data_IF_313123314467
#
_entry.id   IF_313123314467
#
_cell.length_a   1.000
_cell.length_b   1.000
_cell.length_c   1.000
_cell.angle_alpha   90.00
_cell.angle_beta   90.00
_cell.angle_gamma   90.00
#
_symmetry.space_group_name_H-M   'P 1'
#
loop_
_entity.id
_entity.type
_entity.pdbx_description
1 polymer ?
#
# COMPACT_ATOMS: atom_id res chain seq x y z
N UNK A 1 -31.74 -23.42 -25.74
CA UNK A 1 -33.16 -22.97 -26.23
C UNK A 1 -33.80 -22.84 -27.36
N UNK A 2 -35.22 -23.29 -27.09
CA UNK A 2 -36.36 -23.24 -28.23
C UNK A 2 -36.07 -21.81 -28.89
N UNK A 3 -35.88 -21.40 -30.09
CA UNK A 3 -36.33 -19.93 -30.22
C UNK A 3 -37.27 -19.83 -31.51
N UNK A 4 -38.08 -18.92 -31.54
CA UNK A 4 -39.32 -19.01 -32.91
C UNK A 4 -38.37 -19.05 -34.21
N UNK A 5 -39.41 -19.14 -35.32
CA UNK A 5 -38.79 -18.72 -36.45
C UNK A 5 -38.34 -17.49 -37.02
N UNK A 6 -38.97 -16.53 -36.28
CA UNK A 6 -38.70 -14.76 -36.08
C UNK A 6 -37.31 -14.46 -35.23
N UNK A 7 -37.38 -15.08 -34.38
CA UNK A 7 -36.01 -15.12 -33.43
C UNK A 7 -34.68 -14.99 -34.18
N UNK A 8 -34.07 -13.96 -34.88
CA UNK A 8 -32.66 -13.45 -35.46
C UNK A 8 -31.87 -13.55 -33.96
N UNK A 9 -30.59 -13.86 -34.10
CA UNK A 9 -29.99 -14.16 -32.97
C UNK A 9 -29.05 -12.81 -33.00
N UNK A 10 -29.86 -11.89 -33.32
CA UNK A 10 -29.16 -10.61 -33.27
C UNK A 10 -28.36 -10.19 -34.48
N UNK A 11 -28.59 -8.46 -35.12
CA UNK A 11 -27.80 -8.50 -36.34
C UNK A 11 -26.66 -7.60 -35.68
N UNK A 12 -25.60 -7.30 -36.06
CA UNK A 12 -24.74 -6.01 -35.58
C UNK A 12 -25.03 -5.16 -35.13
N UNK A 13 -25.96 -4.02 -35.75
CA UNK A 13 -26.57 -3.11 -35.26
C UNK A 13 -27.25 -3.36 -34.09
N UNK A 14 -27.86 -4.43 -34.47
CA UNK A 14 -29.02 -4.87 -32.56
C UNK A 14 -27.81 -5.10 -31.27
N UNK A 15 -26.74 -5.90 -31.75
CA UNK A 15 -25.77 -6.03 -30.58
C UNK A 15 -25.18 -4.70 -30.19
N UNK A 16 -24.72 -3.42 -31.12
CA UNK A 16 -24.34 -2.48 -30.80
C UNK A 16 -25.21 -2.28 -29.86
N UNK A 17 -26.46 -1.95 -30.20
CA UNK A 17 -27.66 -1.17 -29.22
C UNK A 17 -27.37 -1.66 -28.14
N UNK A 18 -27.56 -3.14 -27.68
CA UNK A 18 -27.18 -3.46 -26.50
C UNK A 18 -26.14 -3.15 -25.94
N UNK A 19 -24.98 -3.08 -26.09
CA UNK A 19 -23.60 -2.49 -25.88
C UNK A 19 -23.86 -1.21 -25.48
N UNK A 20 -24.63 -0.42 -26.06
CA UNK A 20 -24.68 0.98 -25.77
C UNK A 20 -25.54 1.42 -24.47
N UNK A 21 -26.57 0.40 -24.65
CA UNK A 21 -27.72 0.45 -23.56
C UNK A 21 -26.81 0.09 -21.90
N UNK A 22 -26.25 -0.89 -22.20
CA UNK A 22 -25.08 -0.99 -20.95
C UNK A 22 -24.05 -0.34 -20.30
N UNK A 23 -23.31 0.17 -21.40
CA UNK A 23 -22.36 1.35 -21.51
C UNK A 23 -23.43 2.59 -20.70
N UNK A 24 -24.49 3.02 -21.34
CA UNK A 24 -25.24 3.98 -20.53
C UNK A 24 -25.41 3.63 -18.94
N UNK A 25 -26.31 2.46 -18.65
CA UNK A 25 -26.59 2.18 -17.69
C UNK A 25 -25.27 1.93 -16.53
N UNK A 26 -24.28 1.04 -16.84
CA UNK A 26 -23.24 1.52 -16.01
C UNK A 26 -22.37 3.26 -15.45
N UNK A 27 -22.40 3.79 -17.02
CA UNK A 27 -22.54 5.18 -16.79
C UNK A 27 -23.49 6.14 -15.79
N UNK A 28 -24.41 5.56 -15.68
CA UNK A 28 -25.87 6.18 -14.79
C UNK A 28 -25.97 6.04 -13.41
N UNK A 29 -25.55 4.36 -13.06
CA UNK A 29 -25.54 3.42 -11.83
C UNK A 29 -23.98 3.32 -11.07
N UNK A 30 -23.00 2.90 -12.13
CA UNK A 30 -21.73 3.06 -11.86
C UNK A 30 -21.18 3.68 -11.00
N UNK A 31 -19.83 3.74 -10.90
CA UNK A 31 -19.20 4.32 -9.95
C UNK A 31 -17.84 4.63 -10.91
N UNK A 32 -17.40 5.68 -11.03
CA UNK A 32 -15.61 6.27 -11.34
C UNK A 32 -14.69 5.37 -10.36
N UNK A 33 -14.25 4.80 -10.95
CA UNK A 33 -13.18 3.74 -9.87
C UNK A 33 -11.56 3.86 -11.52
N UNK A 34 -10.69 3.58 -10.56
CA UNK A 34 -8.92 4.09 -11.12
C UNK A 34 -8.57 2.02 -11.53
N UNK A 35 -8.61 1.48 -12.39
CA UNK A 35 -7.79 0.32 -13.01
C UNK A 35 -6.25 0.66 -13.36
N UNK A 36 -5.52 -0.17 -12.48
CA UNK A 36 -4.23 0.20 -12.19
C UNK A 36 -3.51 -1.16 -12.71
N UNK A 37 -3.07 -1.45 -14.20
CA UNK A 37 -2.56 -2.71 -14.56
C UNK A 37 -1.08 -2.91 -13.69
N UNK A 38 -0.65 -3.81 -13.54
CA UNK A 38 0.91 -4.47 -13.77
C UNK A 38 1.53 -4.60 -14.39
N UNK A 39 2.74 -3.95 -13.99
CA UNK A 39 4.13 -4.58 -14.84
C UNK A 39 4.49 -4.69 -13.82
N UNK A 40 5.36 -6.36 -14.33
CA UNK A 40 6.19 -7.44 -13.41
C UNK A 40 7.55 -6.86 -13.59
N UNK A 41 8.20 -6.67 -12.87
CA UNK A 41 9.87 -6.25 -12.44
C UNK A 41 10.28 -7.40 -12.53
N UNK A 42 11.12 -8.09 -13.73
CA UNK A 42 11.95 -8.84 -13.62
C UNK A 42 13.72 -8.85 -12.88
N UNK A 43 13.42 -8.64 -11.74
CA UNK A 43 14.89 -8.88 -10.99
C UNK A 43 15.44 -10.31 -11.21
N UNK A 44 17.01 -10.67 -11.61
CA UNK A 44 17.57 -11.43 -12.24
C UNK A 44 17.00 -12.96 -11.89
N UNK A 45 16.52 -13.18 -12.98
CA UNK A 45 16.25 -15.10 -13.21
C UNK A 45 17.64 -15.87 -12.41
N UNK A 46 18.42 -15.53 -12.51
CA UNK A 46 19.84 -16.43 -11.86
C UNK A 46 19.43 -16.95 -9.99
N UNK A 47 18.83 -16.13 -9.71
CA UNK A 47 18.66 -16.38 -8.31
C UNK A 47 16.82 -16.89 -7.73
N UNK A 48 15.97 -16.89 -9.24
CA UNK A 48 14.66 -17.32 -9.23
C UNK A 48 14.18 -16.42 -7.68
N UNK A 49 14.09 -15.44 -7.46
CA UNK A 49 13.25 -14.63 -6.66
C UNK A 49 11.86 -14.60 -7.30
N UNK A 50 10.78 -14.21 -6.55
CA UNK A 50 9.45 -13.57 -6.78
C UNK A 50 9.40 -12.58 -7.77
N UNK A 51 9.21 -12.24 -9.20
CA UNK A 51 9.50 -10.73 -9.46
C UNK A 51 8.49 -9.92 -8.57
N UNK A 52 8.80 -8.92 -8.13
CA UNK A 52 7.71 -8.00 -7.75
C UNK A 52 7.16 -6.88 -8.67
N UNK A 53 5.56 -6.67 -8.48
CA UNK A 53 5.11 -6.02 -8.89
C UNK A 53 5.03 -4.20 -8.54
N UNK A 54 4.90 -3.79 -10.05
CA UNK A 54 5.25 -2.49 -9.86
C UNK A 54 3.73 -1.89 -10.79
N UNK A 55 3.41 -0.82 -10.50
CA UNK A 55 2.08 -0.69 -10.54
C UNK A 55 2.02 1.17 -10.93
N UNK A 56 1.99 1.48 -12.45
CA UNK A 56 3.03 2.70 -12.63
C UNK A 56 1.79 3.88 -13.39
N UNK A 57 0.65 3.27 -14.00
CA UNK A 57 -0.08 3.72 -14.92
C UNK A 57 -1.73 3.67 -14.27
N UNK A 58 -2.50 4.63 -14.32
CA UNK A 58 -3.61 4.67 -13.38
C UNK A 58 -4.95 4.91 -14.99
N UNK A 59 -6.48 4.22 -15.28
CA UNK A 59 -7.28 4.47 -16.02
C UNK A 59 -8.36 4.91 -15.44
N UNK A 60 -8.88 5.49 -15.23
CA UNK A 60 -10.65 6.07 -15.23
C UNK A 60 -11.49 5.44 -16.03
N UNK A 61 -12.16 4.41 -15.49
CA UNK A 61 -13.39 3.42 -16.15
C UNK A 61 -14.79 3.44 -15.14
N UNK A 62 -15.54 3.58 -15.54
CA UNK A 62 -17.05 3.45 -15.04
C UNK A 62 -17.05 1.75 -14.60
N UNK A 63 -17.53 1.46 -13.42
CA UNK A 63 -17.81 -0.17 -13.17
C UNK A 63 -18.82 0.07 -12.40
N UNK A 64 -19.66 -0.46 -12.43
CA UNK A 64 -20.50 -1.57 -11.50
C UNK A 64 -20.58 -2.66 -10.51
N UNK A 65 -20.77 -1.67 -9.15
CA UNK A 65 -20.27 -2.75 -7.97
C UNK A 65 -21.47 -3.26 -7.62
N UNK A 66 -21.37 -4.71 -8.14
CA UNK A 66 -22.09 -5.99 -6.93
C UNK A 66 -21.83 -6.08 -5.75
N UNK A 67 -22.32 -5.62 -4.54
CA UNK A 67 -21.91 -6.25 -2.97
C UNK A 67 -22.40 -7.70 -2.93
N UNK A 68 -21.06 -8.46 -3.01
CA UNK A 68 -21.87 -10.00 -2.50
C UNK A 68 -22.71 -10.18 -1.58
N UNK A 69 -23.50 -9.92 -1.00
CA UNK A 69 -25.11 -9.48 -0.12
C UNK A 69 -25.34 -10.87 -0.30
N UNK A 70 -24.99 -11.83 0.27
CA UNK A 70 -26.10 -13.49 0.45
C UNK A 70 -25.45 -14.87 0.85
N UNK A 71 -24.94 -15.29 1.98
CA UNK A 71 -25.27 -15.95 3.11
C UNK A 71 -24.67 -15.74 3.94
N UNK A 72 -25.31 -15.41 4.78
CA UNK A 72 -24.79 -15.38 6.02
C UNK A 72 -24.66 -16.76 7.17
N UNK A 73 -23.62 -17.44 6.45
CA UNK A 73 -22.80 -19.03 6.94
C UNK A 73 -21.66 -19.10 6.78
N UNK A 74 -20.81 -17.93 7.99
CA UNK A 74 -19.39 -18.47 8.30
C UNK A 74 -18.32 -17.02 6.93
N UNK A 75 -18.50 -15.76 7.26
CA UNK A 75 -17.46 -14.79 6.37
C UNK A 75 -16.16 -14.70 7.19
N UNK A 76 -15.98 -16.04 8.14
CA UNK A 76 -14.68 -16.42 8.98
C UNK A 76 -13.80 -17.40 8.81
N UNK A 77 -13.12 -17.69 7.85
CA UNK A 77 -12.65 -18.19 7.89
C UNK A 77 -11.37 -19.20 8.94
N UNK A 78 -11.49 -19.88 10.06
CA UNK A 78 -10.62 -20.31 10.87
C UNK A 78 -9.52 -21.24 10.10
N UNK A 79 -8.59 -20.76 9.18
CA UNK A 79 -7.43 -21.16 9.13
C UNK A 79 -6.61 -21.53 10.18
N UNK A 80 -5.47 -22.47 9.67
CA UNK A 80 -4.65 -23.05 11.11
C UNK A 80 -3.56 -21.70 11.45
N UNK A 81 -3.62 -20.72 10.74
CA UNK A 81 -2.65 -19.78 10.79
C UNK A 81 -3.77 -18.47 11.61
N UNK A 82 -4.92 -18.63 11.51
CA UNK A 82 -5.72 -17.07 12.38
C UNK A 82 -6.85 -17.16 11.43
N UNK A 83 -7.94 -16.05 11.88
CA UNK A 83 -8.76 -15.78 11.17
C UNK A 83 -8.35 -14.24 10.36
N UNK A 84 -8.62 -14.88 8.85
CA UNK A 84 -8.46 -14.35 8.01
C UNK A 84 -9.63 -13.86 7.25
N UNK A 85 -10.14 -12.15 7.61
CA UNK A 85 -11.45 -11.52 6.99
C UNK A 85 -11.18 -10.91 5.55
N UNK A 86 -10.72 -11.26 4.78
CA UNK A 86 -10.87 -10.85 3.34
C UNK A 86 -11.86 -10.37 3.20
N UNK A 87 -12.09 -9.25 2.55
CA UNK A 87 -13.34 -8.70 2.23
C UNK A 87 -12.82 -8.73 0.21
N UNK A 88 -14.50 -9.55 -0.19
CA UNK A 88 -14.53 -9.90 -1.57
C UNK A 88 -15.51 -8.88 -2.58
N UNK A 89 -15.77 -8.95 -3.13
CA UNK A 89 -16.57 -7.89 -4.01
C UNK A 89 -16.56 -8.48 -5.49
N UNK A 90 -17.30 -7.61 -6.38
CA UNK A 90 -17.63 -8.05 -7.39
C UNK A 90 -17.66 -7.00 -8.57
N UNK A 91 -17.14 -6.57 -9.53
CA UNK A 91 -17.01 -5.19 -10.09
C UNK A 91 -17.25 -6.24 -11.31
N UNK A 92 -18.19 -5.03 -12.51
CA UNK A 92 -19.07 -5.83 -13.91
C UNK A 92 -18.35 -4.08 -14.68
N UNK A 93 -17.94 -4.34 -16.12
CA UNK A 93 -17.14 -3.44 -16.85
C UNK A 93 -17.66 -3.97 -18.23
N UNK A 94 -18.30 -2.85 -18.85
CA UNK A 94 -18.27 -3.14 -20.67
C UNK A 94 -16.91 -3.20 -21.63
N UNK A 95 -17.16 -4.32 -22.08
CA UNK A 95 -16.17 -5.04 -22.81
C UNK A 95 -15.61 -3.53 -23.86
N UNK A 96 -16.99 -3.03 -24.32
CA UNK A 96 -16.10 -1.90 -25.58
C UNK A 96 -15.81 -0.88 -25.09
N UNK A 97 -16.18 -0.46 -24.01
CA UNK A 97 -15.72 0.48 -22.62
C UNK A 97 -14.59 0.21 -22.43
N UNK A 98 -14.23 -1.01 -22.19
CA UNK A 98 -12.48 -1.47 -21.97
C UNK A 98 -11.93 -1.33 -23.26
N UNK A 99 -12.38 -1.82 -24.33
CA UNK A 99 -11.01 -1.72 -24.87
C UNK A 99 -11.03 -0.15 -26.02
N UNK A 100 -12.26 0.66 -25.49
CA UNK A 100 -12.01 1.94 -26.13
C UNK A 100 -10.79 3.31 -25.15
N UNK A 101 -11.23 2.70 -23.75
CA UNK A 101 -10.29 3.06 -23.06
C UNK A 101 -8.80 2.57 -22.02
N UNK A 102 -8.74 1.45 -22.11
CA UNK A 102 -7.86 0.67 -21.29
C UNK A 102 -6.76 -0.24 -22.87
N UNK A 103 -7.38 -1.20 -23.69
CA UNK A 103 -6.86 -1.64 -24.45
C UNK A 103 -6.49 -0.81 -25.52
N UNK A 104 -6.21 -0.08 -25.55
CA UNK A 104 -5.09 0.98 -26.76
C UNK A 104 -4.08 1.08 -25.75
N UNK A 105 -3.27 0.86 -24.70
CA UNK A 105 -2.08 1.07 -24.57
C UNK A 105 -1.06 -0.53 -24.89
N UNK A 106 0.18 -0.01 -24.90
CA UNK A 106 1.06 -0.91 -25.13
C UNK A 106 1.61 -1.84 -23.98
N UNK A 107 1.76 -1.11 -22.58
CA UNK A 107 2.39 -1.52 -21.16
C UNK A 107 1.42 -2.70 -20.89
N UNK A 108 -0.05 -2.91 -21.52
CA UNK A 108 -0.73 -4.02 -20.67
C UNK A 108 0.08 -5.25 -21.34
N UNK A 109 0.09 -6.68 -20.01
CA UNK A 109 0.14 -7.83 -20.44
C UNK A 109 -0.30 -8.29 -21.40
N UNK A 110 -1.87 -8.16 -21.04
CA UNK A 110 -2.94 -8.88 -22.27
C UNK A 110 -3.33 -7.28 -22.65
N UNK A 111 -4.12 -6.98 -23.56
CA UNK A 111 -4.34 -6.09 -24.10
C UNK A 111 -6.04 -6.32 -24.21
N UNK A 112 -6.23 -7.32 -24.60
CA UNK A 112 -7.74 -8.04 -24.94
C UNK A 112 -8.60 -8.06 -23.56
N UNK A 113 -8.46 -7.78 -22.40
CA UNK A 113 -9.13 -8.10 -21.59
C UNK A 113 -8.68 -7.70 -19.97
N UNK A 114 -9.51 -7.62 -18.94
CA UNK A 114 -8.67 -6.76 -17.54
C UNK A 114 -7.75 -8.47 -16.95
N UNK A 115 -6.71 -8.16 -16.67
CA UNK A 115 -5.61 -9.28 -16.10
C UNK A 115 -5.96 -9.87 -15.02
N UNK A 116 -5.76 -10.87 -14.60
CA UNK A 116 -5.83 -11.50 -13.35
C UNK A 116 -4.61 -11.03 -12.03
N UNK A 117 -4.96 -10.03 -11.31
CA UNK A 117 -3.62 -9.73 -10.43
C UNK A 117 -3.54 -7.87 -10.33
N UNK A 118 -4.06 -7.30 -11.62
CA UNK A 118 -4.51 -5.92 -11.32
C UNK A 118 -5.24 -5.30 -10.31
N UNK A 119 -5.08 -3.83 -10.13
CA UNK A 119 -5.55 -3.03 -8.85
C UNK A 119 -6.88 -2.83 -9.43
N UNK A 120 -7.91 -2.47 -8.35
CA UNK A 120 -9.27 -1.52 -8.76
C UNK A 120 -8.97 -0.77 -7.95
N UNK A 121 -8.29 1.00 -7.52
CA UNK A 121 -8.64 1.72 -7.08
C UNK A 121 -10.27 2.18 -7.11
N UNK A 122 -10.65 2.29 -5.69
CA UNK A 122 -12.36 3.12 -5.62
C UNK A 122 -11.89 4.00 -4.68
N UNK A 123 -11.98 5.27 -5.59
CA UNK A 123 -12.22 6.70 -4.87
C UNK A 123 -13.03 6.78 -3.77
N UNK A 124 -14.30 6.94 -3.48
CA UNK A 124 -15.47 6.74 -2.44
C UNK A 124 -15.26 5.78 -1.29
N UNK A 125 -14.35 4.50 -1.52
CA UNK A 125 -14.33 3.71 -0.60
C UNK A 125 -12.40 3.76 0.27
N UNK A 126 -11.66 4.56 -0.77
CA UNK A 126 -10.13 4.83 -0.68
C UNK A 126 -9.47 3.44 -0.06
N UNK A 127 -9.70 2.73 -0.88
CA UNK A 127 -9.50 1.37 -0.83
C UNK A 127 -8.86 0.43 -2.56
N UNK A 128 -8.29 -0.17 -2.43
CA UNK A 128 -7.66 -1.09 -3.19
C UNK A 128 -8.20 -2.35 -3.46
N UNK A 129 -8.42 -3.13 -4.64
CA UNK A 129 -9.25 -4.38 -4.79
C UNK A 129 -7.90 -5.14 -5.57
N UNK A 130 -7.65 -6.05 -5.49
CA UNK A 130 -7.02 -6.98 -6.36
C UNK A 130 -8.14 -7.93 -7.00
N UNK A 131 -7.71 -8.23 -8.52
CA UNK A 131 -8.81 -9.07 -9.67
C UNK A 131 -8.14 -10.44 -9.11
N UNK A 132 -8.95 -11.55 -8.95
CA UNK A 132 -8.65 -12.69 -8.71
C UNK A 132 -9.08 -13.35 -9.44
N UNK A 133 -10.18 -13.17 -10.46
CA UNK A 133 -10.48 -14.08 -11.32
C UNK A 133 -11.48 -13.28 -11.98
N UNK A 134 -11.14 -13.51 -13.96
CA UNK A 134 -12.30 -12.66 -14.49
C UNK A 134 -12.66 -13.39 -15.29
N UNK A 135 -14.44 -13.50 -15.34
CA UNK A 135 -15.10 -14.24 -15.81
C UNK A 135 -15.32 -13.47 -17.16
N UNK A 136 -15.27 -14.02 -18.38
CA UNK A 136 -15.31 -13.26 -19.86
C UNK A 136 -16.38 -14.41 -20.61
N UNK A 137 -16.25 -15.67 -19.94
CA UNK A 137 -17.25 -17.38 -20.50
C UNK A 137 -18.54 -18.24 -20.32
N UNK A 138 -19.58 -16.81 -19.63
CA UNK A 138 -20.17 -17.26 -19.25
C UNK A 138 -21.41 -17.64 -20.42
N UNK A 139 -21.95 -18.73 -20.80
CA UNK A 139 -22.42 -18.90 -22.42
C UNK A 139 -23.82 -18.75 -22.52
N UNK A 140 -24.34 -18.14 -21.70
CA UNK A 140 -26.50 -18.72 -21.30
C UNK A 140 -26.85 -17.11 -22.08
N UNK A 141 -26.62 -16.52 -22.62
CA UNK A 141 -27.30 -15.77 -23.51
C UNK A 141 -28.02 -16.10 -24.85
N UNK A 142 -29.20 -14.99 -25.37
CA UNK A 142 -29.54 -15.58 -26.91
C UNK A 142 -29.18 -15.22 -27.98
N UNK A 143 -28.54 -13.63 -27.26
CA UNK A 143 -27.46 -13.19 -28.31
C UNK A 143 -26.41 -13.26 -28.51
N UNK A 144 -25.51 -13.82 -29.11
CA UNK A 144 -24.15 -14.38 -28.92
C UNK A 144 -22.39 -13.98 -28.61
N UNK A 145 -23.33 -12.63 -28.35
CA UNK A 145 -21.88 -12.03 -27.34
C UNK A 145 -22.24 -11.03 -25.96
N UNK A 146 -21.48 -11.38 -24.86
CA UNK A 146 -21.44 -11.27 -23.89
C UNK A 146 -21.19 -9.60 -23.61
N UNK A 147 -21.43 -8.40 -23.38
CA UNK A 147 -21.01 -7.00 -23.00
C UNK A 147 -20.58 -6.86 -22.36
N UNK A 148 -20.47 -7.65 -21.21
CA UNK A 148 -19.54 -7.51 -19.93
C UNK A 148 -18.62 -8.25 -19.85
N UNK A 149 -17.23 -7.96 -18.82
CA UNK A 149 -16.46 -8.60 -18.17
C UNK A 149 -17.00 -8.43 -16.37
N UNK A 150 -17.33 -9.79 -15.86
CA UNK A 150 -17.61 -9.62 -14.33
C UNK A 150 -15.79 -10.14 -13.53
N UNK A 151 -15.85 -8.83 -12.88
CA UNK A 151 -14.09 -9.21 -12.26
C UNK A 151 -14.48 -9.37 -10.73
N UNK A 152 -13.81 -10.28 -10.14
CA UNK A 152 -14.17 -10.79 -8.46
C UNK A 152 -12.90 -10.48 -8.46
N UNK A 153 -12.90 -10.05 -7.28
CA UNK A 153 -11.85 -9.18 -6.61
C UNK A 153 -11.97 -9.37 -5.28
N UNK A 154 -10.86 -9.25 -4.71
CA UNK A 154 -10.50 -9.38 -3.15
C UNK A 154 -9.21 -8.47 -2.69
N UNK A 155 -9.96 -7.87 -1.11
CA UNK A 155 -8.89 -6.95 -0.75
C UNK A 155 -7.61 -6.94 -1.03
N UNK A 156 -7.19 -5.97 -1.37
CA UNK A 156 -5.14 -5.57 -1.60
C UNK A 156 -4.70 -5.14 -0.02
N UNK A 157 -3.62 -6.02 -0.15
CA UNK A 157 -2.89 -5.47 1.17
C UNK A 157 -1.14 -5.08 0.47
N UNK A 158 -0.91 -3.90 1.09
CA UNK A 158 0.27 -3.81 0.44
C UNK A 158 1.47 -4.47 0.79
N UNK A 159 2.38 -5.02 0.09
CA UNK A 159 3.48 -6.07 0.07
C UNK A 159 4.86 -6.02 -0.16
N UNK A 160 4.75 -4.18 0.19
CA UNK A 160 6.53 -3.25 -1.15
C UNK A 160 6.40 -3.61 -1.96
N UNK A 161 4.93 -3.52 -2.67
CA UNK A 161 4.89 -3.17 -4.32
C UNK A 161 5.19 -1.50 -4.25
N UNK A 162 5.58 -1.26 -5.53
CA UNK A 162 5.65 0.34 -6.00
C UNK A 162 4.80 0.81 -6.28
N UNK A 163 4.13 1.74 -5.97
CA UNK A 163 3.00 2.35 -6.54
C UNK A 163 2.99 3.60 -7.23
N UNK A 164 3.50 4.23 -8.30
CA UNK A 164 4.07 5.54 -8.85
C UNK A 164 2.57 5.60 -10.31
N UNK A 165 1.67 5.85 -9.81
CA UNK A 165 0.50 6.12 -10.69
C UNK A 165 0.16 7.40 -10.74
N UNK A 166 1.00 8.31 -10.64
CA UNK A 166 0.46 10.07 -10.25
C UNK A 166 -0.30 10.46 -9.51
N UNK A 167 -1.57 10.00 -9.00
CA UNK A 167 -2.80 9.73 -8.08
C UNK A 167 -2.61 9.86 -6.79
N UNK A 168 -1.86 11.18 -6.16
CA UNK A 168 -1.81 11.64 -5.40
C UNK A 168 -2.38 10.52 -3.93
N UNK A 169 -3.40 10.34 -3.84
CA UNK A 169 -4.82 9.46 -3.16
C UNK A 169 -4.07 7.67 -2.99
N UNK A 170 -3.38 7.12 -4.36
CA UNK A 170 -3.04 5.92 -4.44
C UNK A 170 -1.42 5.94 -4.00
N UNK A 171 -0.55 7.25 -4.32
CA UNK A 171 1.17 6.80 -4.26
C UNK A 171 0.95 7.40 -2.79
N UNK A 172 0.26 7.79 -1.48
CA UNK A 172 0.15 8.01 -0.78
C UNK A 172 0.17 6.98 0.28
N UNK A 173 -0.54 5.79 -0.25
CA UNK A 173 -0.89 4.40 0.81
C UNK A 173 1.04 3.68 0.65
N UNK A 174 1.34 3.88 -0.42
CA UNK A 174 3.14 3.12 -0.21
C UNK A 174 3.85 4.53 0.45
N UNK A 175 3.74 5.76 0.32
CA UNK A 175 4.60 6.50 1.55
C UNK A 175 3.89 6.33 2.77
N UNK A 176 2.62 5.63 3.07
CA UNK A 176 2.62 5.95 4.84
C UNK A 176 2.56 4.04 5.20
N UNK A 177 2.72 3.34 4.68
CA UNK A 177 3.17 2.09 4.72
C UNK A 177 4.33 1.94 4.82
N UNK A 178 5.36 2.20 3.96
CA UNK A 178 6.90 2.63 4.45
C UNK A 178 7.17 3.37 5.28
N UNK A 179 6.63 4.60 5.50
CA UNK A 179 6.76 5.54 6.68
C UNK A 179 7.21 4.52 8.32
N UNK A 180 5.23 4.05 8.45
CA UNK A 180 5.28 3.28 9.11
C UNK A 180 6.01 1.86 9.65
N UNK A 181 6.97 1.09 8.78
CA UNK A 181 8.15 0.62 8.29
C UNK A 181 9.08 0.82 9.36
N UNK A 182 10.12 2.05 8.43
CA UNK A 182 10.84 2.84 8.67
C UNK A 182 10.57 2.74 10.33
N UNK A 183 9.47 4.05 10.66
CA UNK A 183 9.18 4.18 12.04
C UNK A 183 9.26 2.80 13.52
N UNK A 184 8.81 1.62 13.03
CA UNK A 184 9.16 0.62 13.91
C UNK A 184 10.49 0.09 14.21
N UNK A 185 11.14 -0.17 13.05
CA UNK A 185 12.24 0.05 13.13
C UNK A 185 13.42 0.39 13.68
N UNK A 186 13.45 2.08 14.20
CA UNK A 186 13.79 2.86 14.44
C UNK A 186 13.51 2.70 15.97
N UNK A 187 12.67 2.60 16.33
CA UNK A 187 11.78 2.51 17.53
C UNK A 187 12.46 1.50 18.60
N UNK A 188 12.76 0.26 17.82
CA UNK A 188 13.16 -0.89 18.14
C UNK A 188 15.07 -1.09 18.45
N UNK A 189 15.39 -0.02 17.38
CA UNK A 189 16.26 0.48 17.45
C UNK A 189 17.09 0.76 18.84
N UNK A 190 16.09 2.11 18.71
CA UNK A 190 16.60 3.24 20.35
C UNK A 190 16.11 2.50 21.80
N UNK A 191 15.01 1.07 21.78
CA UNK A 191 15.14 0.66 22.92
C UNK A 191 16.32 -0.13 23.68
N UNK A 192 17.39 -0.05 23.10
CA UNK A 192 18.31 -0.34 23.63
C UNK A 192 19.24 0.80 24.15
N UNK A 193 19.06 2.11 24.38
CA UNK A 193 19.67 3.20 24.24
C UNK A 193 19.00 3.34 25.91
N UNK A 194 19.12 2.98 27.13
CA UNK A 194 19.64 3.41 28.45
C UNK A 194 20.23 4.20 28.72
N UNK A 195 19.63 6.14 28.94
CA UNK A 195 21.03 6.48 29.44
C UNK A 195 20.85 6.41 30.87
N UNK A 196 21.24 5.51 31.38
CA UNK A 196 21.37 5.47 32.58
C UNK A 196 22.57 6.70 33.27
N UNK A 197 21.96 7.55 34.69
CA UNK A 197 22.46 8.59 35.37
C UNK A 197 23.76 7.98 35.77
N UNK A 198 25.37 8.07 35.51
CA UNK A 198 26.53 7.82 35.88
C UNK A 198 26.51 8.99 36.88
N UNK A 199 26.37 8.64 37.89
CA UNK A 199 26.95 8.79 39.24
C UNK A 199 28.05 8.75 39.63
N UNK A 200 28.95 9.54 39.37
CA UNK A 200 30.21 9.81 39.90
C UNK A 200 29.97 9.63 41.68
N UNK A 201 30.86 8.63 41.83
CA UNK A 201 30.69 8.40 43.82
C UNK A 201 31.98 9.38 43.75
N UNK A 202 31.64 10.04 45.34
CA UNK A 202 32.85 11.24 45.96
C UNK A 202 33.63 10.24 46.82
N UNK A 203 35.18 9.72 45.71
CA UNK A 203 36.02 8.91 46.35
C UNK A 203 37.00 10.21 47.25
N UNK A 204 36.56 9.99 48.92
CA UNK A 204 36.70 10.68 49.71
C UNK A 204 38.47 10.45 49.01
N UNK A 205 39.10 12.05 49.24
CA UNK A 205 41.19 12.48 48.89
C UNK A 205 41.85 11.72 50.47
N UNK A 206 42.18 10.97 50.24
CA UNK A 206 43.19 10.53 51.39
C UNK A 206 44.08 11.83 51.55
N UNK A 207 44.38 12.41 53.08
CA UNK A 207 45.00 13.39 53.21
C UNK A 207 46.71 12.48 53.03
N UNK A 208 47.32 13.47 51.99
CA UNK A 208 48.61 13.15 51.77
C UNK A 208 49.81 13.78 53.09
N UNK A 209 50.41 13.06 53.86
CA UNK A 209 51.11 13.55 54.62
C UNK A 209 52.52 13.64 54.47
N UNK A 210 53.76 14.23 54.39
CA UNK A 210 53.41 15.73 55.01
C UNK A 210 52.47 16.92 54.59
N UNK A 211 51.45 17.69 54.81
CA UNK A 211 51.20 18.46 54.42
C UNK A 211 51.39 19.66 54.10
N UNK A 212 51.50 20.84 52.73
CA UNK A 212 52.23 21.82 52.52
C UNK A 212 51.69 22.96 53.17
N UNK A 213 52.66 23.62 53.45
CA UNK A 213 52.88 24.78 54.34
C UNK A 213 51.91 25.70 53.81
N UNK A 214 51.29 26.66 54.63
CA UNK A 214 50.30 27.85 54.47
C UNK A 214 50.36 28.76 53.28
N UNK A 215 49.67 29.26 52.74
CA UNK A 215 48.29 29.16 53.00
C UNK A 215 47.54 27.52 52.49
N UNK A 216 46.65 26.95 53.25
CA UNK A 216 46.01 26.55 53.07
C UNK A 216 44.65 26.52 53.70
N UNK A 217 43.23 26.19 52.82
CA UNK A 217 43.17 25.24 51.63
C UNK A 217 43.53 26.00 50.27
N UNK A 218 44.21 25.31 49.03
CA UNK A 218 44.60 26.19 47.91
C UNK A 218 42.94 26.35 47.58
N UNK A 219 42.70 27.68 47.19
CA UNK A 219 41.67 28.33 46.46
C UNK A 219 41.33 27.37 45.09
N UNK A 220 40.25 26.90 45.06
CA UNK A 220 39.87 25.80 44.12
C UNK A 220 41.18 24.98 43.57
N UNK A 221 41.19 23.75 43.34
CA UNK A 221 41.07 22.79 42.89
C UNK A 221 40.02 22.15 42.46
N UNK A 222 39.21 22.89 42.32
CA UNK A 222 37.68 22.09 41.68
C UNK A 222 38.56 21.85 40.08
N UNK A 223 37.19 20.66 39.96
CA UNK A 223 37.44 20.01 38.58
C UNK A 223 36.65 20.48 37.56
N UNK A 224 37.18 21.27 37.09
CA UNK A 224 36.80 22.52 36.18
C UNK A 224 35.51 21.93 35.79
N UNK A 225 34.38 22.13 35.94
CA UNK A 225 33.27 22.69 36.23
C UNK A 225 32.67 24.06 35.73
N UNK A 226 33.83 25.28 35.51
CA UNK A 226 32.99 26.47 34.78
C UNK A 226 31.89 26.60 34.08
N UNK A 227 30.78 26.74 35.03
CA UNK A 227 29.55 26.90 33.93
C UNK A 227 29.12 25.73 33.69
N UNK A 228 28.31 25.05 34.38
CA UNK A 228 27.27 24.27 34.33
C UNK A 228 27.04 23.63 33.03
N UNK A 229 28.02 23.04 32.60
CA UNK A 229 27.84 22.18 31.29
C UNK A 229 27.99 20.73 31.73
N UNK A 230 27.19 19.68 31.70
CA UNK A 230 27.01 18.33 31.95
C UNK A 230 28.26 17.49 30.67
N UNK A 231 28.71 16.91 31.71
CA UNK A 231 29.46 15.97 30.88
C UNK A 231 29.07 15.10 29.64
N UNK A 232 28.95 15.79 28.67
CA UNK A 232 28.38 15.38 27.31
C UNK A 232 27.07 15.26 27.32
N UNK A 233 26.34 16.60 26.92
CA UNK A 233 25.27 16.54 26.29
C UNK A 233 23.81 15.75 26.54
N UNK A 234 24.05 15.69 28.04
CA UNK A 234 22.44 15.78 28.46
C UNK A 234 21.10 16.41 28.06
N UNK A 235 20.47 16.47 27.26
CA UNK A 235 19.56 17.27 26.97
C UNK A 235 18.33 16.06 27.99
N UNK A 236 17.62 17.59 28.55
CA UNK A 236 16.29 16.87 29.03
C UNK A 236 15.31 16.22 28.22
N UNK A 237 15.71 16.35 26.79
CA UNK A 237 14.25 15.69 26.10
C UNK A 237 15.32 14.21 24.98
N UNK A 238 15.01 13.21 25.21
CA UNK A 238 15.28 11.81 24.79
C UNK A 238 15.90 12.40 23.07
N UNK A 239 17.07 11.91 22.54
CA UNK A 239 16.66 12.24 20.77
C UNK A 239 17.23 13.16 20.46
N UNK A 240 17.76 14.60 20.74
CA UNK A 240 17.50 15.96 20.19
C UNK A 240 19.50 16.00 20.06
N UNK A 241 20.25 14.73 20.95
CA UNK A 241 21.46 15.05 20.96
C UNK A 241 22.34 14.54 19.51
N UNK A 242 21.68 13.73 18.72
CA UNK A 242 21.61 12.85 17.65
C UNK A 242 21.89 13.66 16.82
N UNK A 243 21.26 14.93 16.51
CA UNK A 243 20.48 15.71 15.29
C UNK A 243 21.05 17.05 15.33
N UNK A 244 22.29 17.38 15.86
CA UNK A 244 22.93 18.25 15.83
C UNK A 244 24.66 18.10 15.63
N UNK A 245 24.78 17.43 14.65
CA UNK A 245 26.08 17.78 14.27
C UNK A 245 25.73 18.83 12.70
N UNK A 246 26.55 19.94 13.10
CA UNK A 246 26.39 21.12 12.74
C UNK A 246 27.53 20.71 11.17
N UNK A 247 26.80 20.68 9.80
CA UNK A 247 27.12 20.41 8.65
C UNK A 247 27.77 21.70 8.30
N UNK A 248 28.29 22.67 8.64
CA UNK A 248 28.80 23.70 8.47
C UNK A 248 30.26 23.92 8.96
N UNK A 249 31.70 23.56 8.25
CA UNK A 249 32.93 23.47 8.31
C UNK A 249 33.67 23.30 6.85
#
# INVERSE_FOLDING_TARGET
>A
MTTNVHFSKGTISEQYLYEDLVIEAIGIYGHDVFYLPRTLVNEDELLGEDPLSKFSDAYGIEMWMETQEGYEGEKDIVTRFGLDIQNETSFIVSRRRWDDVVSRNDNLIVNTRPDEGDLIYFPAVKRLWIISFVDHDDPFYQVNNLPVYKLYCRSWEYSSERLDTGISAIDAIETQRSTDASGYEFSLENQVAFNETIGQEWGTIYDQSPVPGPPWPPTASDILLEDGFNLLAETTEAGTSILTEDSDA
#
